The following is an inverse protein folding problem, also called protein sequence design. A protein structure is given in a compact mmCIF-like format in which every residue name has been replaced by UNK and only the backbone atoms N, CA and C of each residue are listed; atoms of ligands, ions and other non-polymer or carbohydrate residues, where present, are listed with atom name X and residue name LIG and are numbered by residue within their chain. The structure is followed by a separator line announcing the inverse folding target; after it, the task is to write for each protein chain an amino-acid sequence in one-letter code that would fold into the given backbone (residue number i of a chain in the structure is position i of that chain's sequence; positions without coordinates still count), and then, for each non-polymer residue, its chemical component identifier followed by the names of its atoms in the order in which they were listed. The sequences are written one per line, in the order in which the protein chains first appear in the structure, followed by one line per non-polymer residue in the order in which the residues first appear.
data_IF_105950617729
#
_entry.id   IF_105950617729
#
_cell.length_a   1.000
_cell.length_b   1.000
_cell.length_c   1.000
_cell.angle_alpha   90.00
_cell.angle_beta   90.00
_cell.angle_gamma   90.00
#
_symmetry.space_group_name_H-M   'P 1'
#
loop_
_entity.id
_entity.type
_entity.pdbx_description
1 polymer ?
#
# COMPACT_ATOMS: atom_id res chain seq x y z
N UNK A 1 57.18 7.87 -16.37
CA UNK A 1 57.94 7.19 -17.41
C UNK A 1 57.24 5.38 -17.26
N UNK A 2 55.83 5.63 -18.60
CA UNK A 2 55.35 4.50 -18.49
C UNK A 2 55.85 3.26 -19.55
N UNK A 3 56.13 2.19 -18.94
CA UNK A 3 56.94 0.98 -19.09
C UNK A 3 55.95 0.71 -20.59
N UNK A 4 56.97 0.89 -21.70
CA UNK A 4 55.89 0.27 -23.01
C UNK A 4 55.59 -1.42 -23.24
N UNK A 5 55.31 -1.82 -22.24
CA UNK A 5 55.77 -3.27 -21.90
C UNK A 5 53.96 -4.26 -21.73
N UNK A 6 52.70 -3.86 -22.60
CA UNK A 6 52.11 -4.27 -22.91
C UNK A 6 51.26 -4.52 -23.92
N UNK A 7 51.92 -4.18 -24.90
CA UNK A 7 51.99 -4.26 -26.29
C UNK A 7 52.30 -6.09 -26.60
N UNK A 8 51.07 -6.81 -27.00
CA UNK A 8 51.33 -8.15 -27.53
C UNK A 8 52.43 -8.49 -28.33
N UNK A 9 53.54 -9.42 -27.44
CA UNK A 9 54.75 -9.92 -27.78
C UNK A 9 54.06 -10.66 -29.70
N UNK A 10 54.00 -9.81 -30.30
CA UNK A 10 54.09 -10.51 -31.98
C UNK A 10 55.48 -11.45 -31.62
N UNK A 11 55.14 -12.36 -31.56
CA UNK A 11 56.20 -13.40 -31.49
C UNK A 11 56.50 -13.38 -33.22
N UNK A 12 57.93 -13.08 -33.76
CA UNK A 12 57.66 -13.62 -35.05
C UNK A 12 57.82 -15.02 -35.44
N UNK A 13 56.74 -15.68 -35.41
CA UNK A 13 56.58 -17.00 -35.98
C UNK A 13 56.00 -17.82 -37.19
N UNK A 14 57.05 -18.56 -37.41
CA UNK A 14 56.52 -19.21 -38.59
C UNK A 14 55.63 -20.01 -38.68
N UNK A 15 54.56 -20.28 -37.56
CA UNK A 15 53.10 -20.94 -37.71
C UNK A 15 52.57 -19.40 -38.20
N UNK A 16 51.26 -20.47 -38.14
CA UNK A 16 50.02 -20.11 -39.05
C UNK A 16 48.90 -20.50 -38.76
N UNK A 17 47.91 -19.83 -38.19
CA UNK A 17 46.45 -19.94 -38.19
C UNK A 17 46.02 -20.81 -39.11
N UNK A 18 44.75 -21.09 -39.12
CA UNK A 18 44.20 -22.29 -40.12
C UNK A 18 43.53 -21.17 -41.45
N UNK A 19 43.41 -19.76 -41.30
CA UNK A 19 43.42 -18.62 -41.53
C UNK A 19 44.30 -18.34 -42.66
N UNK A 20 45.82 -18.53 -42.85
CA UNK A 20 47.06 -18.60 -42.60
C UNK A 20 47.15 -16.93 -42.33
N UNK A 21 46.98 -16.53 -41.05
CA UNK A 21 47.51 -15.47 -40.60
C UNK A 21 48.25 -15.46 -39.55
N UNK A 22 49.36 -14.86 -39.52
CA UNK A 22 50.13 -14.97 -38.00
C UNK A 22 49.45 -14.78 -36.85
N UNK A 23 49.27 -15.92 -35.82
CA UNK A 23 48.97 -16.09 -34.60
C UNK A 23 49.01 -14.82 -33.70
N UNK A 24 48.48 -14.46 -32.54
CA UNK A 24 48.36 -14.09 -31.64
C UNK A 24 48.67 -14.17 -30.45
N UNK A 25 50.05 -13.86 -29.69
CA UNK A 25 50.64 -14.35 -27.96
C UNK A 25 49.17 -13.57 -27.09
N UNK A 26 48.61 -14.43 -26.35
CA UNK A 26 47.37 -14.53 -25.89
C UNK A 26 47.84 -15.16 -24.53
N UNK A 27 47.15 -14.42 -23.28
CA UNK A 27 47.25 -14.63 -22.10
C UNK A 27 46.09 -15.98 -21.21
N UNK A 28 46.19 -16.70 -20.85
CA UNK A 28 45.35 -17.54 -20.18
C UNK A 28 45.30 -16.83 -19.08
N UNK A 29 43.87 -16.13 -18.82
CA UNK A 29 43.19 -15.81 -17.34
C UNK A 29 42.81 -16.46 -16.45
N UNK A 30 42.36 -17.49 -16.96
CA UNK A 30 41.49 -18.78 -16.09
C UNK A 30 41.91 -20.05 -16.14
N UNK A 31 41.66 -20.77 -14.95
CA UNK A 31 41.72 -22.57 -14.81
C UNK A 31 43.51 -22.29 -14.50
N UNK A 32 43.56 -23.67 -14.83
CA UNK A 32 44.73 -24.62 -14.63
C UNK A 32 46.11 -23.68 -15.19
N UNK A 33 45.57 -23.16 -16.11
CA UNK A 33 47.22 -22.21 -16.93
C UNK A 33 47.12 -21.17 -17.15
N UNK A 34 46.30 -20.12 -15.67
CA UNK A 34 46.66 -19.02 -15.25
C UNK A 34 47.79 -18.21 -15.70
N UNK A 35 48.08 -17.73 -16.47
CA UNK A 35 49.45 -16.79 -16.35
C UNK A 35 50.36 -17.43 -17.81
N UNK A 36 50.11 -18.45 -18.31
CA UNK A 36 50.51 -19.20 -19.51
C UNK A 36 50.13 -18.39 -20.62
N UNK A 37 51.09 -18.40 -21.56
CA UNK A 37 51.07 -17.54 -22.97
C UNK A 37 50.72 -18.83 -23.86
N UNK A 38 50.38 -18.57 -24.70
CA UNK A 38 49.56 -19.06 -26.00
C UNK A 38 49.32 -18.45 -27.22
N UNK A 39 49.80 -18.91 -28.69
CA UNK A 39 49.28 -18.46 -30.27
C UNK A 39 48.24 -19.03 -29.80
N UNK A 40 47.06 -17.79 -30.42
CA UNK A 40 45.94 -18.24 -31.00
C UNK A 40 45.52 -17.06 -32.24
N UNK A 41 44.24 -17.48 -33.45
CA UNK A 41 44.02 -16.93 -34.55
C UNK A 41 43.93 -15.20 -33.95
N UNK A 42 44.46 -14.57 -34.58
CA UNK A 42 44.56 -12.78 -34.63
C UNK A 42 43.26 -12.33 -34.75
N UNK A 43 42.07 -13.29 -35.38
CA UNK A 43 40.47 -12.97 -35.76
C UNK A 43 39.97 -12.60 -34.65
N UNK A 44 39.19 -11.60 -34.78
CA UNK A 44 37.93 -11.05 -33.82
C UNK A 44 36.67 -11.78 -33.88
N UNK A 45 36.18 -11.95 -32.73
CA UNK A 45 34.73 -12.67 -33.06
C UNK A 45 34.68 -13.92 -32.99
N UNK A 46 33.39 -14.11 -32.56
CA UNK A 46 33.50 -16.06 -32.01
C UNK A 46 33.64 -16.63 -33.55
N UNK A 47 32.70 -15.81 -34.36
CA UNK A 47 32.11 -16.45 -35.67
C UNK A 47 33.56 -16.44 -36.79
N UNK A 48 34.38 -15.79 -36.57
CA UNK A 48 35.48 -15.78 -37.77
C UNK A 48 37.09 -16.23 -36.84
N UNK A 49 37.01 -16.35 -35.97
CA UNK A 49 37.98 -17.19 -35.01
C UNK A 49 38.28 -18.69 -35.35
N UNK A 50 39.28 -19.39 -36.10
CA UNK A 50 39.90 -20.39 -36.03
C UNK A 50 39.93 -21.32 -34.62
N UNK A 51 40.21 -22.64 -34.84
CA UNK A 51 40.08 -23.16 -33.19
C UNK A 51 42.04 -22.79 -33.24
N UNK A 52 42.92 -22.92 -33.84
CA UNK A 52 44.12 -22.71 -33.88
C UNK A 52 44.32 -22.60 -32.13
N UNK A 53 45.25 -22.92 -31.57
CA UNK A 53 45.74 -23.02 -30.20
C UNK A 53 47.12 -23.15 -30.01
N UNK A 54 48.34 -23.09 -30.00
CA UNK A 54 49.68 -23.58 -29.29
C UNK A 54 50.15 -22.72 -28.26
N UNK A 55 50.49 -23.68 -27.55
CA UNK A 55 51.00 -23.06 -25.90
C UNK A 55 52.48 -22.64 -26.20
N UNK A 56 52.69 -21.45 -25.49
CA UNK A 56 54.62 -21.05 -25.43
C UNK A 56 55.20 -21.03 -24.40
N UNK A 57 54.49 -21.62 -23.34
CA UNK A 57 54.97 -21.69 -22.06
C UNK A 57 54.96 -23.30 -21.61
N UNK A 58 56.20 -23.79 -21.15
CA UNK A 58 55.92 -24.93 -20.44
C UNK A 58 54.19 -24.93 -19.55
N UNK A 59 54.04 -26.57 -19.71
CA UNK A 59 52.84 -26.37 -18.71
C UNK A 59 53.40 -26.17 -17.06
N UNK A 60 52.53 -25.58 -15.93
CA UNK A 60 53.04 -25.48 -14.88
C UNK A 60 53.30 -27.22 -14.33
N UNK A 61 54.06 -26.96 -13.24
CA UNK A 61 54.22 -28.00 -12.13
C UNK A 61 52.90 -28.30 -11.63
N UNK A 62 52.48 -29.68 -11.71
CA UNK A 62 51.10 -30.45 -11.38
C UNK A 62 50.06 -29.07 -10.00
N UNK A 63 51.35 -28.89 -9.03
CA UNK A 63 50.71 -28.11 -7.78
C UNK A 63 50.31 -26.95 -8.06
N UNK A 64 51.06 -26.23 -9.13
CA UNK A 64 50.45 -24.94 -9.41
C UNK A 64 48.95 -24.71 -9.91
N UNK A 65 49.31 -26.04 -10.64
CA UNK A 65 48.09 -26.32 -11.93
C UNK A 65 46.97 -26.14 -10.56
N UNK A 66 47.11 -27.05 -9.61
CA UNK A 66 45.95 -27.38 -8.52
C UNK A 66 45.40 -25.95 -7.49
N UNK A 67 46.64 -25.36 -7.53
CA UNK A 67 46.62 -24.28 -6.69
C UNK A 67 45.60 -23.35 -7.43
N UNK A 68 46.11 -23.02 -8.99
CA UNK A 68 45.32 -21.55 -9.60
C UNK A 68 43.81 -22.32 -9.53
N UNK A 69 43.58 -23.88 -10.86
CA UNK A 69 42.27 -24.01 -10.16
C UNK A 69 41.57 -24.12 -9.05
N UNK A 70 41.69 -24.37 -7.45
CA UNK A 70 41.34 -24.23 -7.02
C UNK A 70 41.34 -22.64 -6.38
N UNK A 71 41.65 -21.65 -6.97
CA UNK A 71 41.97 -20.15 -6.65
C UNK A 71 40.63 -19.77 -7.43
N UNK A 72 40.60 -20.32 -8.84
CA UNK A 72 39.25 -19.79 -9.87
C UNK A 72 38.07 -20.71 -9.45
N UNK A 73 37.68 -21.87 -8.75
CA UNK A 73 36.37 -22.21 -7.96
C UNK A 73 36.29 -21.67 -6.78
N UNK A 74 36.85 -20.69 -5.80
CA UNK A 74 36.81 -19.85 -4.97
C UNK A 74 36.12 -18.41 -6.00
N UNK A 75 36.98 -17.98 -6.37
CA UNK A 75 36.50 -16.60 -7.42
C UNK A 75 34.93 -16.87 -7.85
N UNK A 76 34.85 -18.23 -8.29
CA UNK A 76 33.60 -18.46 -8.90
C UNK A 76 32.36 -18.73 -7.34
N UNK A 77 32.96 -19.06 -6.87
CA UNK A 77 31.89 -19.23 -5.41
C UNK A 77 31.53 -17.40 -5.17
N UNK A 78 32.49 -16.71 -5.05
CA UNK A 78 32.56 -15.92 -4.44
C UNK A 78 31.79 -14.63 -5.68
N UNK A 79 31.97 -15.03 -6.77
CA UNK A 79 30.83 -14.54 -8.09
C UNK A 79 29.52 -14.39 -7.95
N UNK A 80 29.12 -15.70 -7.16
CA UNK A 80 27.73 -16.21 -7.38
C UNK A 80 26.86 -16.11 -6.33
N UNK A 81 28.11 -15.74 -5.06
CA UNK A 81 27.28 -15.43 -3.74
C UNK A 81 27.15 -13.56 -3.65
N UNK A 82 27.85 -12.99 -4.77
CA UNK A 82 27.68 -11.62 -5.40
C UNK A 82 26.77 -11.48 -5.76
N UNK A 83 26.26 -12.36 -6.77
CA UNK A 83 25.41 -12.28 -7.76
C UNK A 83 24.33 -12.45 -7.39
N UNK A 84 23.79 -13.76 -6.31
CA UNK A 84 22.60 -13.77 -5.11
C UNK A 84 22.76 -12.75 -4.33
N UNK A 85 23.55 -12.34 -3.83
CA UNK A 85 23.25 -11.41 -3.03
C UNK A 85 22.62 -9.99 -3.39
N UNK A 86 22.94 -9.28 -4.56
CA UNK A 86 22.72 -8.49 -5.74
C UNK A 86 21.02 -8.85 -5.81
N UNK A 87 20.64 -9.75 -6.35
CA UNK A 87 19.16 -10.11 -6.75
C UNK A 87 18.40 -10.35 -5.72
N UNK A 88 19.08 -10.55 -3.83
CA UNK A 88 18.31 -10.49 -2.68
C UNK A 88 18.32 -9.15 -2.28
N UNK A 89 19.19 -8.07 -2.59
CA UNK A 89 19.08 -6.56 -2.58
C UNK A 89 18.10 -5.93 -3.42
N UNK A 90 17.80 -6.62 -4.87
CA UNK A 90 16.69 -5.90 -5.41
C UNK A 90 15.49 -6.27 -5.17
N UNK A 91 15.68 -7.66 -4.54
CA UNK A 91 13.67 -7.98 -4.30
C UNK A 91 13.90 -7.25 -3.31
N UNK A 92 14.53 -6.95 -1.91
CA UNK A 92 14.23 -6.19 -1.27
C UNK A 92 13.50 -4.54 -0.97
N UNK A 93 14.66 -4.31 -1.99
CA UNK A 93 14.20 -3.16 -2.75
C UNK A 93 12.86 -3.03 -3.19
N UNK A 94 12.49 -3.83 -4.19
CA UNK A 94 11.01 -4.05 -4.88
C UNK A 94 10.02 -4.25 -3.70
N UNK A 95 10.28 -5.04 -2.72
CA UNK A 95 9.23 -5.17 -1.72
C UNK A 95 8.93 -4.05 -0.94
N UNK A 96 10.37 -3.16 -0.76
CA UNK A 96 10.27 -2.27 0.29
C UNK A 96 9.50 -0.88 -0.77
N UNK A 97 9.56 -0.61 -1.64
CA UNK A 97 8.68 -0.04 -2.52
C UNK A 97 6.99 -0.37 -2.98
N UNK A 98 6.75 -1.48 -2.71
CA UNK A 98 5.52 -2.25 -2.94
C UNK A 98 4.77 -1.62 -1.67
N UNK A 99 5.45 -1.63 -0.15
CA UNK A 99 4.90 -1.17 0.76
C UNK A 99 4.57 -0.25 1.03
N UNK A 100 5.52 0.57 0.29
CA UNK A 100 5.74 2.11 0.36
C UNK A 100 4.71 2.95 -0.45
N UNK A 101 4.19 2.78 -1.39
CA UNK A 101 3.08 2.45 -2.36
C UNK A 101 1.68 2.43 -1.56
N UNK A 102 1.44 0.93 -1.18
CA UNK A 102 0.56 0.57 -0.38
C UNK A 102 0.09 1.48 0.58
N UNK A 103 1.33 2.00 2.03
CA UNK A 103 0.79 3.14 2.37
C UNK A 103 0.84 4.09 2.15
N UNK A 104 1.06 5.02 1.31
CA UNK A 104 0.65 5.89 0.24
C UNK A 104 -1.01 5.99 -0.11
N UNK A 105 -1.42 4.86 -0.61
CA UNK A 105 -2.75 4.56 -0.85
C UNK A 105 -3.80 4.70 0.68
N UNK A 106 -3.24 3.71 1.62
CA UNK A 106 -3.93 4.24 2.95
C UNK A 106 -3.89 5.10 3.50
N UNK A 107 -2.77 6.16 3.27
CA UNK A 107 -2.79 7.41 3.59
C UNK A 107 -3.70 8.55 3.20
N UNK A 108 -3.71 7.91 1.95
CA UNK A 108 -5.07 8.70 0.90
C UNK A 108 -6.77 8.48 1.29
N UNK A 109 -6.81 6.93 1.23
CA UNK A 109 -8.16 6.69 2.45
C UNK A 109 -8.48 7.13 3.31
N UNK A 110 -7.59 7.07 4.01
CA UNK A 110 -7.47 7.76 5.51
C UNK A 110 -8.07 9.05 5.92
N UNK A 111 -7.40 10.11 4.69
CA UNK A 111 -7.99 11.34 4.83
C UNK A 111 -9.09 11.27 4.03
N UNK A 112 -9.73 10.98 2.76
CA UNK A 112 -11.30 10.50 2.45
C UNK A 112 -11.99 10.37 3.52
N UNK A 113 -11.33 9.17 4.12
CA UNK A 113 -12.96 8.50 5.36
C UNK A 113 -12.82 9.96 6.73
N UNK A 114 -11.87 10.55 6.83
CA UNK A 114 -12.00 11.50 7.91
C UNK A 114 -12.65 12.56 7.32
N UNK A 115 -12.30 12.94 6.25
CA UNK A 115 -13.47 13.91 5.62
C UNK A 115 -14.89 13.47 5.56
N UNK A 116 -15.48 12.33 4.95
CA UNK A 116 -16.87 11.81 5.38
C UNK A 116 -17.28 11.88 6.78
N UNK A 117 -16.48 11.31 7.62
CA UNK A 117 -16.69 11.52 8.82
C UNK A 117 -17.39 12.44 9.30
N UNK A 118 -16.75 13.57 9.18
CA UNK A 118 -16.41 14.41 9.43
C UNK A 118 -18.35 15.48 8.81
N UNK A 119 -18.87 15.12 7.41
CA UNK A 119 -19.45 15.43 6.83
C UNK A 119 -20.81 14.70 7.09
N UNK A 120 -20.87 12.85 7.68
CA UNK A 120 -21.74 12.76 8.69
C UNK A 120 -22.23 13.18 10.14
N UNK A 121 -20.66 13.65 10.67
CA UNK A 121 -21.44 14.32 12.06
C UNK A 121 -22.17 15.47 11.62
N UNK A 122 -21.45 16.28 10.69
CA UNK A 122 -22.77 17.91 10.71
C UNK A 122 -24.20 16.99 10.11
N UNK A 123 -24.47 15.98 9.78
CA UNK A 123 -25.59 16.04 9.00
C UNK A 123 -26.27 15.34 10.07
N UNK A 124 -25.71 14.41 10.94
CA UNK A 124 -25.93 13.62 11.97
C UNK A 124 -26.95 14.89 13.35
N UNK A 125 -25.96 16.05 13.42
CA UNK A 125 -26.00 17.06 14.30
C UNK A 125 -27.67 17.75 13.63
N UNK A 126 -27.70 18.10 11.83
CA UNK A 126 -28.84 18.49 11.43
C UNK A 126 -29.73 17.82 12.15
N UNK A 127 -29.89 17.00 11.84
CA UNK A 127 -31.02 15.84 11.89
C UNK A 127 -31.87 15.68 13.64
N UNK A 128 -30.58 15.86 14.40
CA UNK A 128 -30.74 15.67 15.64
C UNK A 128 -31.43 17.33 16.01
N UNK A 129 -30.99 18.56 15.23
CA UNK A 129 -32.25 19.61 15.52
C UNK A 129 -33.10 19.28 14.98
N UNK A 130 -33.36 19.12 13.85
CA UNK A 130 -34.53 18.47 13.28
C UNK A 130 -35.61 17.93 13.97
N UNK A 131 -35.17 16.51 14.38
CA UNK A 131 -35.92 15.70 15.63
C UNK A 131 -36.13 16.29 16.49
N UNK A 132 -35.28 17.20 17.20
CA UNK A 132 -35.43 18.40 18.86
C UNK A 132 -36.55 19.61 18.16
N UNK A 133 -36.90 19.81 17.13
CA UNK A 133 -37.53 20.63 16.97
C UNK A 133 -38.79 20.28 16.75
N UNK A 134 -39.44 19.13 15.95
CA UNK A 134 -40.44 18.05 15.56
C UNK A 134 -41.20 17.88 17.03
N UNK A 135 -40.12 17.24 17.64
CA UNK A 135 -40.27 16.57 19.08
C UNK A 135 -40.65 18.10 20.15
N UNK A 136 -40.45 19.10 19.78
CA UNK A 136 -40.79 20.13 20.85
C UNK A 136 -42.28 20.86 20.48
N UNK A 137 -42.68 20.91 18.79
CA UNK A 137 -43.59 21.40 18.38
C UNK A 137 -44.57 20.49 18.49
N UNK A 138 -44.70 18.95 18.82
CA UNK A 138 -45.02 17.78 19.39
C UNK A 138 -46.17 17.51 20.21
N UNK A 139 -44.86 18.33 21.12
CA UNK A 139 -45.05 18.68 22.66
C UNK A 139 -46.04 19.76 23.07
N UNK A 140 -45.53 20.45 22.26
CA UNK A 140 -46.45 21.88 22.89
C UNK A 140 -47.60 22.22 22.10
N UNK A 141 -48.18 20.98 20.64
CA UNK A 141 -49.45 21.02 20.51
C UNK A 141 -50.72 20.24 20.88
N UNK A 142 -49.40 19.04 21.60
CA UNK A 142 -50.26 17.96 22.48
C UNK A 142 -50.73 18.66 24.16
N UNK A 143 -49.73 19.20 24.24
CA UNK A 143 -49.99 20.44 25.92
C UNK A 143 -51.67 21.27 25.45
N UNK A 144 -51.44 21.88 24.36
CA UNK A 144 -52.40 22.72 23.93
C UNK A 144 -53.54 22.55 24.03
N UNK A 145 -53.67 21.05 23.02
CA UNK A 145 -55.18 20.37 22.79
C UNK A 145 -55.45 19.42 24.49
N UNK A 146 -54.60 19.25 25.36
CA UNK A 146 -55.31 19.10 27.06
C UNK A 146 -55.67 20.47 27.69
N UNK A 147 -54.88 20.67 27.37
CA UNK A 147 -55.04 22.62 28.08
C UNK A 147 -56.95 22.52 27.41
N UNK A 148 -57.04 22.44 25.96
CA UNK A 148 -58.26 23.03 25.42
C UNK A 148 -59.53 21.65 25.71
N UNK A 149 -59.36 20.41 26.12
CA UNK A 149 -59.77 19.49 26.63
C UNK A 149 -60.06 19.36 28.21
N UNK A 150 -58.98 20.01 28.91
CA UNK A 150 -59.19 20.25 30.09
C UNK A 150 -60.33 21.13 30.75
N UNK A 151 -60.07 22.52 29.77
CA UNK A 151 -61.26 23.43 29.81
C UNK A 151 -62.70 23.47 29.22
N UNK A 152 -62.67 22.73 28.20
CA UNK A 152 -64.28 22.34 28.09
C UNK A 152 -64.56 21.10 28.89
N UNK A 153 -64.15 20.67 29.82
CA UNK A 153 -64.05 19.57 30.50
C UNK A 153 -64.96 20.26 31.69
N UNK A 154 -64.05 21.21 32.11
CA UNK A 154 -64.52 22.51 33.30
C UNK A 154 -65.54 23.54 32.87
N UNK A 155 -65.65 23.86 31.49
CA UNK A 155 -66.82 25.10 31.50
C UNK A 155 -67.95 24.06 31.18
N UNK A 156 -67.99 22.92 30.66
CA UNK A 156 -69.46 21.80 30.75
C UNK A 156 -69.61 21.64 32.59
N UNK A 157 -68.83 21.41 33.33
CA UNK A 157 -68.58 20.87 34.49
C UNK A 157 -69.72 22.56 35.57
N UNK A 158 -69.00 23.68 34.85
CA UNK A 158 -69.93 24.73 35.52
C UNK A 158 -70.85 25.03 34.75
N UNK A 159 -71.20 24.26 33.38
CA UNK A 159 -72.85 24.78 33.24
C UNK A 159 -73.57 24.04 34.52
N UNK A 160 -73.48 22.51 34.26
CA UNK A 160 -74.24 21.92 34.92
C UNK A 160 -75.08 22.14 36.17
N UNK A 161 -73.54 22.73 36.92
CA UNK A 161 -73.62 23.50 37.75
C UNK A 161 -74.52 24.44 38.14
N UNK A 162 -74.74 25.39 36.83
CA UNK A 162 -75.65 26.34 36.85
C UNK A 162 -76.72 26.04 36.70
N UNK A 163 -77.16 24.71 35.95
CA UNK A 163 -78.28 24.44 35.76
C UNK A 163 -79.18 24.11 36.86
N UNK A 164 -78.06 22.68 37.66
CA UNK A 164 -78.90 22.33 38.42
C UNK A 164 -79.28 23.31 39.86
N UNK A 165 -78.79 24.64 39.68
CA UNK A 165 -79.22 25.72 40.82
C UNK A 165 -80.33 25.97 40.51
N UNK A 166 -80.13 26.51 38.85
CA UNK A 166 -81.54 27.23 38.74
C UNK A 166 -82.92 26.24 38.83
N UNK A 167 -82.77 24.98 38.58
CA UNK A 167 -83.69 23.83 38.85
C UNK A 167 -83.76 23.92 40.58
N UNK A 168 -83.54 23.52 41.41
CA UNK A 168 -83.13 23.67 42.38
C UNK A 168 -84.48 25.08 43.23
N UNK A 169 -83.37 26.20 42.59
CA UNK A 169 -84.68 27.48 42.93
C UNK A 169 -85.94 27.53 42.60
N UNK A 170 -86.19 26.60 41.26
CA UNK A 170 -87.82 26.49 40.73
C UNK A 170 -88.26 25.45 41.78
N UNK A 171 -87.75 24.97 41.87
CA UNK A 171 -88.51 23.57 42.94
C UNK A 171 -88.42 24.45 44.47
N UNK A 172 -88.22 24.96 44.89
CA UNK A 172 -88.08 25.80 46.29
C UNK A 172 -88.80 26.93 45.74
N UNK A 173 -89.32 27.56 44.52
CA UNK A 173 -90.60 28.63 44.54
C UNK A 173 -91.57 27.45 44.18
N UNK A 174 -91.54 26.53 43.58
CA UNK A 174 -93.10 25.49 43.73
C UNK A 174 -93.47 24.70 44.78
N UNK A 175 -92.30 24.66 45.70
CA UNK A 175 -92.98 24.67 47.30
C UNK A 175 -93.19 25.52 48.35
N UNK A 176 -92.58 26.99 47.84
CA UNK A 176 -92.91 27.86 48.46
C UNK A 176 -94.74 28.34 48.24
N UNK A 177 -95.10 28.35 46.82
CA UNK A 177 -96.31 28.43 46.47
C UNK A 177 -96.99 27.39 47.09
N UNK A 178 -97.04 26.35 46.62
CA UNK A 178 -97.88 24.71 47.29
C UNK A 178 -98.05 25.30 48.76
N UNK A 179 -96.85 25.41 49.86
CA UNK A 179 -96.67 25.23 51.23
C UNK A 179 -98.02 27.01 51.67
N UNK A 180 -98.07 27.97 50.50
CA UNK A 180 -99.02 28.91 51.13
C UNK A 180 -100.56 28.69 50.51
N UNK A 181 -100.54 28.07 49.28
CA UNK A 181 -101.67 27.54 48.98
C UNK A 181 -102.34 26.60 49.55
N UNK A 182 -102.05 26.40 51.04
CA UNK A 182 -102.64 25.49 51.92
C UNK A 182 -102.26 25.97 53.46
#
# INVERSE_FOLDING_TARGET
METKERRGLDTETELRCRHRKCPRCMLCWDGKNTGCRYLACPLRGKENKCDFVEWIDYKWLPMFQKVAASIWEVIGKFKKQADEAQVDLLAAIQLRNDVYEEKEALLVEKVEWTREKESLIKEKESLEREMAMRTRLARTTCSTLENRIMSDGNDKKMLYGLILSLFGVIVAVLLAVVFKNK
#
